data_IF_182712872008
#
_entry.id   IF_182712872008
#
_cell.length_a   1.000
_cell.length_b   1.000
_cell.length_c   1.000
_cell.angle_alpha   90.00
_cell.angle_beta   90.00
_cell.angle_gamma   90.00
#
_symmetry.space_group_name_H-M   'P 1'
#
loop_
_entity.id
_entity.type
_entity.pdbx_description
1 polymer ?
#
# COMPACT_ATOMS: atom_id res chain seq x y z
N UNK A 1 -7.33 14.80 24.12
CA UNK A 1 -6.50 14.03 23.45
C UNK A 1 -4.89 15.13 23.10
N UNK A 2 -4.11 14.72 24.54
CA UNK A 2 -3.19 15.29 24.60
C UNK A 2 -1.84 14.65 23.54
N UNK A 3 -1.00 15.23 22.95
CA UNK A 3 0.28 15.00 22.54
C UNK A 3 0.67 13.20 22.65
N UNK A 4 1.09 13.64 23.97
CA UNK A 4 1.34 12.47 24.84
C UNK A 4 0.68 11.02 24.71
N UNK A 5 -0.81 11.57 24.92
CA UNK A 5 -1.82 10.31 24.86
C UNK A 5 -1.71 9.74 23.55
N UNK A 6 -1.93 10.30 22.22
CA UNK A 6 -1.71 10.13 20.81
C UNK A 6 -0.92 9.50 20.39
N UNK A 7 0.44 9.73 21.11
CA UNK A 7 1.86 9.09 20.56
C UNK A 7 1.76 7.51 21.45
N UNK A 8 1.43 7.35 22.38
CA UNK A 8 1.01 5.83 23.12
C UNK A 8 -0.21 5.37 22.37
N UNK A 9 -0.85 5.78 21.75
CA UNK A 9 -1.95 5.27 20.91
C UNK A 9 -1.56 4.80 19.55
N UNK A 10 -0.66 5.89 19.24
CA UNK A 10 0.07 5.13 17.56
C UNK A 10 1.24 4.12 18.24
N UNK A 11 1.73 4.25 19.57
CA UNK A 11 2.79 3.17 19.52
C UNK A 11 1.53 1.87 19.24
N UNK A 12 0.53 2.17 20.17
CA UNK A 12 -0.16 0.61 20.62
C UNK A 12 -0.64 0.10 19.17
N UNK A 13 -1.23 1.50 18.12
CA UNK A 13 -1.61 0.86 16.88
C UNK A 13 -0.84 0.17 15.89
N UNK A 14 0.27 0.52 16.42
CA UNK A 14 1.49 0.35 15.17
C UNK A 14 1.90 -0.72 15.80
N UNK A 15 2.29 -1.36 16.75
CA UNK A 15 2.42 -2.50 17.40
C UNK A 15 1.61 -3.49 17.37
N UNK A 16 0.23 -3.23 17.02
CA UNK A 16 -0.64 -4.32 17.60
C UNK A 16 -1.47 -4.69 16.16
N UNK A 17 -1.53 -4.16 14.97
CA UNK A 17 -2.03 -4.02 13.77
C UNK A 17 -1.37 -5.22 12.90
N UNK A 18 0.09 -5.30 13.11
CA UNK A 18 0.23 -6.94 12.65
C UNK A 18 -0.35 -8.05 13.61
N UNK A 19 0.03 -7.91 14.91
CA UNK A 19 -0.63 -9.23 15.28
C UNK A 19 -2.36 -9.42 14.76
N UNK A 20 -3.25 -8.01 14.35
CA UNK A 20 -5.09 -8.18 14.10
C UNK A 20 -4.60 -9.11 12.57
N UNK A 21 -3.49 -8.42 12.02
CA UNK A 21 -3.75 -9.18 10.15
C UNK A 21 -3.10 -10.94 10.01
N UNK A 22 -2.16 -11.02 10.75
CA UNK A 22 -1.90 -12.22 10.97
C UNK A 22 -2.64 -13.21 11.39
N UNK A 23 -3.14 -12.79 12.68
CA UNK A 23 -4.10 -13.70 13.48
C UNK A 23 -5.31 -13.80 12.62
N UNK A 24 -6.06 -12.52 12.09
CA UNK A 24 -6.83 -12.85 11.30
C UNK A 24 -6.83 -13.57 9.80
N UNK A 25 -5.95 -13.77 9.24
CA UNK A 25 -4.71 -14.81 7.92
C UNK A 25 -4.88 -16.35 8.77
N UNK A 26 -4.41 -16.20 9.88
CA UNK A 26 -3.97 -17.59 10.08
C UNK A 26 -5.73 -18.19 10.98
N UNK A 27 -6.46 -17.42 11.23
CA UNK A 27 -8.07 -18.04 11.56
C UNK A 27 -8.57 -18.49 10.07
N UNK A 28 -8.19 -17.53 9.13
CA UNK A 28 -9.54 -17.88 7.69
C UNK A 28 -8.80 -18.69 6.98
N UNK A 29 -7.09 -19.46 7.51
CA UNK A 29 -6.77 -20.65 7.13
C UNK A 29 -6.50 -21.85 7.89
N UNK A 30 -7.67 -21.98 8.73
CA UNK A 30 -7.65 -23.24 9.39
C UNK A 30 -6.49 -23.48 10.51
N UNK A 31 -5.67 -22.27 10.46
CA UNK A 31 -4.37 -22.06 11.93
C UNK A 31 -5.10 -21.54 13.21
N UNK A 32 -4.51 -21.90 13.77
CA UNK A 32 -4.38 -20.85 15.30
C UNK A 32 -3.41 -20.02 15.44
N UNK A 33 -4.08 -18.75 15.62
CA UNK A 33 -2.84 -17.63 16.07
C UNK A 33 -1.48 -17.98 17.03
N UNK A 34 -0.83 -16.92 16.28
CA UNK A 34 0.78 -17.32 17.25
C UNK A 34 0.76 -16.12 18.21
N UNK A 35 0.92 -15.95 18.79
CA UNK A 35 1.62 -15.06 20.09
C UNK A 35 2.76 -14.17 19.67
N UNK A 36 2.95 -12.77 19.74
CA UNK A 36 4.20 -12.09 19.17
C UNK A 36 5.22 -12.64 20.19
N UNK A 37 6.61 -12.61 19.45
CA UNK A 37 7.60 -13.38 19.95
C UNK A 37 8.57 -11.50 20.29
N UNK A 38 8.95 -11.23 21.51
CA UNK A 38 9.40 -10.00 21.52
C UNK A 38 10.74 -10.21 21.65
N UNK A 39 11.61 -10.80 21.33
CA UNK A 39 13.00 -11.05 21.05
C UNK A 39 13.14 -10.41 19.04
N UNK A 40 12.17 -10.83 19.16
CA UNK A 40 12.41 -10.08 17.05
C UNK A 40 11.72 -8.50 16.97
N UNK A 41 12.63 -8.25 16.30
CA UNK A 41 11.91 -6.67 15.80
C UNK A 41 10.60 -6.70 14.90
N UNK A 42 10.32 -5.66 14.52
CA UNK A 42 8.69 -5.58 14.28
C UNK A 42 8.29 -6.37 13.36
N UNK A 43 9.24 -6.19 12.21
CA UNK A 43 9.03 -6.63 10.93
C UNK A 43 9.75 -8.61 11.40
N UNK A 44 10.57 -8.74 11.68
CA UNK A 44 10.82 -10.40 11.74
C UNK A 44 9.67 -10.76 12.91
N UNK A 45 9.13 -10.34 13.95
CA UNK A 45 7.69 -10.52 14.34
C UNK A 45 6.61 -10.75 13.70
N UNK A 46 6.24 -10.06 12.90
CA UNK A 46 5.38 -9.89 11.70
C UNK A 46 5.21 -11.14 10.75
N UNK A 47 6.62 -11.79 10.51
CA UNK A 47 6.96 -12.76 9.16
C UNK A 47 6.66 -14.34 10.87
N UNK A 48 7.45 -14.07 11.60
CA UNK A 48 6.96 -15.01 12.45
C UNK A 48 5.54 -15.46 12.75
N UNK A 49 5.01 -13.93 13.27
CA UNK A 49 3.52 -14.70 13.70
C UNK A 49 2.18 -14.93 12.32
N UNK A 50 3.14 -14.35 11.28
CA UNK A 50 2.55 -15.23 9.79
C UNK A 50 2.53 -16.91 9.76
N UNK A 51 3.88 -17.10 9.51
CA UNK A 51 4.09 -18.18 9.32
C UNK A 51 4.78 -19.32 10.63
N UNK A 52 4.55 -19.16 11.49
CA UNK A 52 4.98 -20.06 13.10
C UNK A 52 6.45 -20.12 12.46
N UNK A 53 7.14 -19.24 12.15
CA UNK A 53 8.58 -19.63 11.95
C UNK A 53 9.40 -19.03 12.27
N UNK A 54 10.77 -18.97 12.74
CA UNK A 54 11.68 -17.70 12.85
C UNK A 54 12.13 -17.07 11.53
N UNK A 55 12.19 -16.30 11.37
CA UNK A 55 12.57 -16.01 9.88
C UNK A 55 13.85 -15.85 9.84
N UNK A 56 14.76 -15.76 8.81
CA UNK A 56 15.96 -15.29 8.19
C UNK A 56 16.47 -14.31 8.67
N UNK A 57 17.52 -13.57 8.83
CA UNK A 57 17.81 -12.42 9.01
C UNK A 57 17.92 -11.31 7.86
N UNK A 58 18.01 -11.83 6.66
CA UNK A 58 17.76 -11.37 5.12
C UNK A 58 16.34 -10.84 5.12
N UNK A 59 15.61 -12.13 5.17
CA UNK A 59 14.24 -11.86 5.06
C UNK A 59 13.63 -10.84 6.00
N UNK A 60 14.34 -10.86 7.16
CA UNK A 60 14.00 -9.82 8.40
C UNK A 60 14.12 -8.34 7.80
N UNK A 61 15.34 -8.04 7.29
CA UNK A 61 15.70 -7.00 6.83
C UNK A 61 14.81 -6.08 6.08
N UNK A 62 14.73 -7.28 4.72
CA UNK A 62 13.47 -7.18 3.61
C UNK A 62 12.47 -6.56 3.99
N UNK A 63 11.55 -6.89 4.99
CA UNK A 63 10.31 -6.53 5.22
C UNK A 63 10.39 -5.31 6.27
N UNK A 64 11.86 -5.28 6.97
CA UNK A 64 11.60 -3.98 7.75
C UNK A 64 12.29 -2.84 6.71
N UNK A 65 12.75 -3.08 5.68
CA UNK A 65 12.98 -1.87 4.72
C UNK A 65 11.88 -1.35 3.90
N UNK A 66 11.20 -2.52 3.58
CA UNK A 66 9.37 -2.30 3.04
C UNK A 66 8.52 -1.52 4.04
N UNK A 67 8.85 -1.98 5.34
CA UNK A 67 7.99 -1.00 6.33
C UNK A 67 8.23 0.40 6.78
N UNK A 68 9.68 0.69 6.60
CA UNK A 68 10.08 2.20 6.35
C UNK A 68 9.45 2.64 4.78
N UNK A 69 9.94 2.01 3.68
CA UNK A 69 9.16 2.76 2.59
C UNK A 69 7.71 3.07 2.58
N UNK A 70 7.44 1.85 3.21
CA UNK A 70 6.18 2.79 3.40
C UNK A 70 5.21 3.42 4.50
N UNK A 71 6.43 3.67 5.25
CA UNK A 71 5.92 4.63 6.48
C UNK A 71 5.06 6.17 6.24
N UNK A 72 5.76 6.94 5.14
CA UNK A 72 5.30 8.00 5.47
C UNK A 72 5.09 8.12 3.55
N UNK A 73 4.49 9.39 3.25
CA UNK A 73 4.46 9.53 1.85
C UNK A 73 3.50 10.89 1.04
N UNK A 74 3.71 11.93 2.35
CA UNK A 74 2.51 13.08 1.49
C UNK A 74 1.36 12.43 2.47
N UNK A 75 0.28 13.96 1.69
CA UNK A 75 -1.23 13.74 2.17
C UNK A 75 -1.98 12.83 0.89
N UNK A 76 -0.97 11.57 0.55
CA UNK A 76 -1.78 11.21 0.00
C UNK A 76 -3.23 10.58 0.15
N UNK A 77 -4.17 9.81 -0.51
CA UNK A 77 -5.51 9.58 0.08
C UNK A 77 -6.05 9.03 1.03
N UNK A 78 -5.07 7.81 1.87
CA UNK A 78 -5.26 7.65 3.10
C UNK A 78 -4.91 8.37 3.71
N UNK A 79 -4.18 8.69 3.93
CA UNK A 79 -3.11 9.96 4.85
C UNK A 79 -4.47 10.98 5.13
N UNK A 80 -4.89 11.89 3.63
CA UNK A 80 -5.74 12.52 4.06
C UNK A 80 -7.26 12.23 4.57
N UNK A 81 -7.71 10.83 4.44
CA UNK A 81 -9.11 10.71 4.93
C UNK A 81 -8.93 10.14 6.69
N UNK A 82 -7.66 10.21 7.03
CA UNK A 82 -7.10 10.11 8.31
C UNK A 82 -7.52 11.63 9.07
N UNK A 83 -6.48 12.72 8.26
CA UNK A 83 -6.72 14.17 8.93
C UNK A 83 -8.45 14.66 8.60
N UNK A 84 -9.10 14.64 8.03
CA UNK A 84 -10.53 14.67 8.04
C UNK A 84 -11.18 14.44 9.22
N UNK A 85 -10.93 13.14 9.03
CA UNK A 85 -11.21 12.25 10.32
C UNK A 85 -11.40 13.12 12.03
N UNK A 86 -9.06 13.03 11.81
CA UNK A 86 -8.66 13.98 12.68
C UNK A 86 -9.37 15.49 13.06
N UNK A 87 -9.43 16.19 12.00
CA UNK A 87 -9.98 17.77 11.83
C UNK A 87 -11.43 17.58 12.80
N UNK A 88 -12.14 16.72 12.75
CA UNK A 88 -13.65 16.81 13.18
C UNK A 88 -13.06 16.36 15.05
N UNK A 89 -12.19 16.49 15.55
CA UNK A 89 -11.49 15.84 17.09
C UNK A 89 -11.64 14.32 16.89
N UNK A 90 -11.90 13.58 15.97
CA UNK A 90 -12.75 12.39 15.99
C UNK A 90 -11.12 11.57 16.86
N UNK A 91 -11.06 10.20 17.76
CA UNK A 91 -10.09 9.42 18.06
C UNK A 91 -9.14 9.19 17.06
N UNK A 92 -8.15 9.18 17.64
CA UNK A 92 -6.83 8.42 16.39
C UNK A 92 -7.25 6.89 16.20
N UNK A 93 -7.99 5.89 16.84
CA UNK A 93 -8.62 4.77 16.42
C UNK A 93 -9.60 4.78 15.15
N UNK A 94 -10.57 5.94 15.21
CA UNK A 94 -11.44 6.42 13.93
C UNK A 94 -10.50 6.65 12.91
N UNK A 95 -10.21 7.86 13.16
CA UNK A 95 -9.42 8.29 12.06
C UNK A 95 -8.14 7.26 11.43
N UNK A 96 -7.68 6.34 12.08
CA UNK A 96 -6.81 5.51 11.35
C UNK A 96 -8.04 4.43 10.52
N UNK A 97 -8.99 3.82 11.15
CA UNK A 97 -9.63 3.26 10.59
C UNK A 97 -10.33 3.48 9.03
N UNK A 98 -10.61 5.04 9.37
CA UNK A 98 -11.03 5.53 7.70
C UNK A 98 -9.79 5.59 6.88
N UNK A 99 -8.59 5.57 7.28
CA UNK A 99 -7.26 5.61 6.69
C UNK A 99 -6.98 4.13 5.87
N UNK A 100 -7.63 3.10 6.83
CA UNK A 100 -7.99 1.43 5.97
C UNK A 100 -8.43 1.47 5.17
N UNK A 101 -9.82 2.70 5.13
CA UNK A 101 -11.34 2.34 4.33
C UNK A 101 -10.92 2.94 3.08
N UNK A 102 -10.07 4.14 3.37
CA UNK A 102 -9.21 4.97 1.74
C UNK A 102 -8.31 3.89 1.16
N UNK A 103 -7.53 3.39 1.92
CA UNK A 103 -6.28 2.29 1.47
C UNK A 103 -6.77 1.44 0.73
N UNK A 104 -7.93 0.80 1.25
CA UNK A 104 -8.12 -0.96 0.59
C UNK A 104 -8.92 -0.21 -1.10
N UNK A 105 -9.40 1.25 -1.35
CA UNK A 105 -9.90 1.20 -2.72
C UNK A 105 -8.24 0.86 -3.86
N UNK A 106 -9.20 0.26 -5.09
CA UNK A 106 -8.07 -0.10 -5.82
C UNK A 106 -7.52 0.88 -6.78
N UNK A 107 -7.99 2.10 -6.54
CA UNK A 107 -7.04 3.60 -6.85
C UNK A 107 -5.95 3.95 -6.04
N UNK A 108 -5.75 2.91 -5.15
CA UNK A 108 -5.01 3.53 -4.05
C UNK A 108 -3.88 2.38 -3.59
N UNK A 109 -4.20 1.91 -2.45
CA UNK A 109 -3.75 0.53 -1.97
C UNK A 109 -3.25 -1.18 -2.87
N UNK A 110 -4.14 -1.11 -4.04
CA UNK A 110 -4.26 -2.37 -4.85
C UNK A 110 -3.33 -2.43 -5.54
N UNK A 111 -1.64 -1.28 -6.18
CA UNK A 111 -1.10 -1.45 -6.86
C UNK A 111 -0.21 -3.08 -6.65
N UNK A 112 0.36 -3.17 -5.35
CA UNK A 112 1.21 -4.51 -5.57
C UNK A 112 0.59 -5.42 -6.40
N UNK A 113 -0.58 -6.14 -5.73
CA UNK A 113 -1.11 -7.06 -5.58
C UNK A 113 -1.84 -6.90 -7.22
N UNK A 114 -2.03 -5.88 -8.35
CA UNK A 114 -2.32 -5.89 -9.91
C UNK A 114 -0.85 -5.60 -10.47
N UNK A 115 0.32 -5.60 -10.00
CA UNK A 115 1.54 -5.50 -10.27
C UNK A 115 2.22 -7.49 -10.21
N UNK A 116 2.02 -8.22 -9.42
CA UNK A 116 2.06 -9.52 -8.87
C UNK A 116 1.00 -9.69 -10.38
N UNK A 117 -0.27 -9.58 -10.31
CA UNK A 117 -1.29 -10.53 -10.87
C UNK A 117 -0.94 -10.00 -12.61
N UNK A 118 -0.49 -8.80 -12.92
CA UNK A 118 -0.27 -8.52 -14.12
C UNK A 118 1.11 -9.28 -14.57
N UNK A 119 2.26 -9.63 -13.60
CA UNK A 119 3.58 -10.76 -13.59
C UNK A 119 2.74 -12.06 -14.49
N UNK A 120 1.79 -12.33 -13.48
CA UNK A 120 1.39 -13.23 -13.45
C UNK A 120 0.68 -13.57 -15.02
N UNK A 121 -0.07 -12.98 -15.78
CA UNK A 121 -0.61 -12.73 -17.05
C UNK A 121 0.27 -12.61 -18.10
N UNK A 122 1.55 -11.70 -17.79
CA UNK A 122 2.67 -11.79 -18.48
C UNK A 122 3.14 -13.68 -18.89
N UNK A 123 3.48 -13.83 -17.64
CA UNK A 123 4.14 -15.61 -17.26
C UNK A 123 5.61 -14.87 -17.81
N UNK A 124 6.05 -14.61 -19.14
CA UNK A 124 7.67 -14.78 -18.94
C UNK A 124 7.78 -13.04 -19.83
N UNK A 125 8.76 -13.12 -19.60
CA UNK A 125 9.77 -11.45 -20.26
C UNK A 125 9.37 -11.64 -21.62
N UNK A 126 9.48 -12.20 -22.69
CA UNK A 126 9.07 -11.89 -24.20
C UNK A 126 7.82 -11.72 -24.22
N UNK A 127 6.86 -12.21 -23.05
CA UNK A 127 5.60 -11.66 -23.68
C UNK A 127 5.00 -10.46 -23.18
N UNK A 128 5.75 -9.78 -22.66
CA UNK A 128 5.52 -8.34 -21.57
C UNK A 128 5.38 -7.06 -22.90
N UNK A 129 6.20 -7.05 -23.62
CA UNK A 129 5.73 -6.43 -25.22
C UNK A 129 4.58 -6.43 -25.72
N UNK A 130 3.83 -7.83 -25.67
CA UNK A 130 2.68 -7.44 -26.41
C UNK A 130 1.37 -7.67 -25.56
N UNK A 131 1.50 -7.81 -24.30
CA UNK A 131 0.63 -7.25 -23.03
C UNK A 131 0.82 -5.81 -23.09
N UNK A 132 1.88 -5.19 -22.78
CA UNK A 132 2.20 -3.70 -22.59
C UNK A 132 1.09 -2.92 -23.59
N UNK A 133 1.23 -3.59 -25.08
CA UNK A 133 0.80 -2.79 -26.51
C UNK A 133 -0.78 -3.24 -26.22
N UNK A 134 -1.49 -4.01 -25.69
CA UNK A 134 -2.47 -4.29 -25.32
C UNK A 134 -3.51 -3.43 -24.70
N UNK A 135 -2.85 -3.49 -23.51
CA UNK A 135 -3.22 -2.40 -22.41
C UNK A 135 -3.23 -1.17 -22.72
N UNK A 136 -2.38 -0.52 -23.43
CA UNK A 136 -2.19 0.82 -24.01
C UNK A 136 -2.70 1.23 -25.19
N UNK A 137 -2.85 0.65 -25.75
CA UNK A 137 -4.27 0.53 -27.49
C UNK A 137 -5.45 0.54 -26.80
N UNK A 138 -5.90 -0.23 -25.68
CA UNK A 138 -6.93 0.26 -24.99
C UNK A 138 -7.28 1.19 -23.84
N UNK A 139 -6.19 2.08 -23.83
CA UNK A 139 -6.19 3.16 -22.71
C UNK A 139 -6.08 3.09 -21.45
N UNK A 140 -5.88 1.53 -21.05
CA UNK A 140 -5.60 0.48 -19.81
C UNK A 140 -4.21 1.51 -19.20
N UNK A 141 -4.21 1.12 -18.01
CA UNK A 141 -3.06 1.38 -17.14
C UNK A 141 -2.21 0.35 -17.14
N UNK A 142 -0.55 0.57 -17.26
CA UNK A 142 0.14 -0.42 -16.91
C UNK A 142 0.40 -0.31 -15.43
N UNK A 143 0.12 -1.33 -14.24
CA UNK A 143 0.05 -1.25 -13.17
C UNK A 143 1.85 -1.13 -12.50
N UNK A 144 1.43 -0.81 -11.16
CA UNK A 144 3.00 0.30 -11.04
C UNK A 144 4.05 0.99 -11.41
N UNK A 145 3.29 1.52 -12.57
CA UNK A 145 3.75 2.51 -13.11
C UNK A 145 2.73 3.96 -12.89
N UNK A 146 4.07 5.00 -12.74
CA UNK A 146 3.19 6.71 -12.96
C UNK A 146 3.50 6.72 -11.41
N UNK A 147 3.25 8.46 -11.20
CA UNK A 147 2.95 8.62 -9.56
C UNK A 147 2.57 10.05 -10.29
N UNK A 148 1.28 10.32 -9.30
CA UNK A 148 1.01 11.88 -8.86
C UNK A 148 1.79 13.02 -8.55
N UNK A 149 3.13 12.49 -8.16
CA UNK A 149 3.95 13.40 -7.50
C UNK A 149 5.33 13.57 -8.36
N UNK A 150 5.49 12.27 -8.11
CA UNK A 150 7.20 11.94 -8.94
C UNK A 150 7.06 11.70 -10.41
N UNK A 151 7.53 12.38 -11.26
CA UNK A 151 7.99 12.45 -12.30
C UNK A 151 9.29 12.16 -13.03
N UNK A 152 9.60 11.25 -12.39
CA UNK A 152 10.66 11.32 -12.11
C UNK A 152 11.04 9.38 -11.53
N UNK A 153 12.36 8.00 -11.49
CA UNK A 153 12.32 7.28 -10.53
C UNK A 153 11.24 7.70 -9.26
N UNK A 154 10.45 7.01 -8.39
CA UNK A 154 10.55 6.68 -7.46
C UNK A 154 11.52 5.90 -6.55
N UNK A 155 12.41 7.01 -5.41
CA UNK A 155 13.63 6.62 -4.43
C UNK A 155 12.95 5.27 -3.90
N UNK A 156 12.14 5.00 -3.85
CA UNK A 156 11.62 3.93 -3.00
C UNK A 156 11.77 2.63 -3.66
N UNK A 157 11.49 2.88 -5.06
CA UNK A 157 11.49 1.73 -5.71
C UNK A 157 13.13 1.09 -6.25
N UNK A 158 13.88 2.01 -6.05
CA UNK A 158 15.48 1.46 -6.06
C UNK A 158 15.68 0.90 -5.28
N UNK A 159 14.93 0.93 -3.69
CA UNK A 159 15.19 -0.12 -2.98
C UNK A 159 15.11 -0.97 -2.90
N UNK A 160 13.68 -1.49 -3.36
CA UNK A 160 13.45 -1.88 -3.60
C UNK A 160 13.62 -3.25 -4.29
N UNK A 161 14.34 -2.77 -5.82
CA UNK A 161 14.58 -3.14 -6.69
C UNK A 161 15.91 -4.21 -7.25
N UNK A 162 16.63 -4.17 -6.43
CA UNK A 162 17.98 -5.12 -5.72
C UNK A 162 17.75 -5.92 -5.09
N UNK A 163 16.67 -5.90 -3.69
CA UNK A 163 16.48 -6.75 -3.29
C UNK A 163 15.56 -7.57 -4.14
N UNK A 164 14.74 -7.49 -4.63
CA UNK A 164 13.28 -8.13 -5.52
C UNK A 164 14.37 -9.28 -5.86
N UNK A 165 15.59 -8.53 -7.06
CA UNK A 165 16.41 -9.71 -7.75
C UNK A 165 17.15 -10.39 -7.19
N UNK A 166 17.93 -10.22 -5.57
CA UNK A 166 18.77 -11.35 -4.60
C UNK A 166 17.58 -12.45 -4.39
N UNK A 167 16.80 -11.90 -3.79
CA UNK A 167 15.36 -12.88 -3.09
C UNK A 167 14.96 -13.58 -4.25
N UNK A 168 14.57 -13.43 -5.41
CA UNK A 168 13.98 -14.19 -7.01
C UNK A 168 15.40 -15.25 -7.06
N UNK A 169 16.97 -14.77 -7.20
CA UNK A 169 18.01 -15.60 -7.25
C UNK A 169 17.79 -17.04 -6.56
N UNK A 170 18.03 -16.24 -4.72
CA UNK A 170 18.02 -17.25 -3.61
C UNK A 170 17.02 -18.33 -3.36
N UNK A 171 16.37 -18.02 -4.17
CA UNK A 171 14.37 -18.61 -3.80
C UNK A 171 14.69 -19.51 -5.12
N UNK A 172 15.51 -19.42 -6.49
CA UNK A 172 15.13 -19.83 -7.59
C UNK A 172 14.21 -19.82 -8.66
N UNK A 173 13.14 -18.53 -8.63
CA UNK A 173 12.76 -18.29 -9.42
C UNK A 173 12.80 -16.53 -9.89
N UNK A 174 13.73 -16.30 -10.48
CA UNK A 174 14.06 -14.89 -10.43
C UNK A 174 13.31 -14.29 -12.01
N UNK A 175 12.31 -15.13 -12.55
CA UNK A 175 11.51 -14.95 -13.52
C UNK A 175 10.53 -13.48 -13.30
N UNK A 176 10.14 -13.15 -12.07
CA UNK A 176 9.54 -12.22 -11.73
C UNK A 176 10.24 -11.13 -11.61
N UNK A 177 11.39 -11.23 -11.31
CA UNK A 177 12.22 -9.89 -11.36
C UNK A 177 12.62 -9.81 -12.64
N UNK A 178 13.05 -10.87 -13.85
CA UNK A 178 13.21 -10.61 -15.24
C UNK A 178 11.60 -10.03 -15.86
N UNK A 179 10.33 -10.27 -15.52
CA UNK A 179 9.44 -9.98 -16.30
C UNK A 179 9.25 -8.41 -15.79
N UNK A 180 9.16 -7.98 -14.86
CA UNK A 180 9.53 -6.73 -14.39
C UNK A 180 10.31 -5.96 -14.97
N UNK A 181 11.51 -6.40 -14.94
CA UNK A 181 12.69 -5.53 -15.57
C UNK A 181 12.92 -5.22 -17.01
N UNK A 182 12.17 -6.33 -17.77
CA UNK A 182 11.94 -6.08 -19.17
C UNK A 182 10.92 -5.04 -19.54
N UNK A 183 10.17 -5.47 -18.69
CA UNK A 183 8.79 -4.29 -19.18
C UNK A 183 9.02 -3.18 -18.73
N UNK A 184 9.91 -2.74 -17.66
CA UNK A 184 10.52 -1.06 -17.00
C UNK A 184 11.69 -1.02 -17.93
N UNK A 185 12.36 -1.61 -18.24
CA UNK A 185 13.72 -1.14 -19.19
C UNK A 185 13.26 -1.13 -20.36
N UNK A 186 12.90 -2.20 -21.01
CA UNK A 186 12.97 -1.99 -22.52
C UNK A 186 11.25 -1.74 -22.93
N UNK A 187 10.29 -2.09 -22.59
CA UNK A 187 9.11 -2.11 -23.22
C UNK A 187 8.13 -0.66 -22.92
N UNK A 188 8.73 -0.41 -21.45
CA UNK A 188 8.15 1.07 -21.02
C UNK A 188 9.03 1.81 -21.22
N UNK A 189 10.08 1.83 -21.09
CA UNK A 189 11.34 3.32 -21.12
C UNK A 189 11.11 3.94 -22.29
N UNK A 190 10.66 4.15 -23.52
CA UNK A 190 9.91 5.11 -24.45
C UNK A 190 8.97 6.16 -23.56
N UNK A 191 8.05 5.71 -22.87
CA UNK A 191 7.45 6.40 -21.48
C UNK A 191 7.43 7.39 -20.52
N UNK A 192 9.06 6.90 -20.48
CA UNK A 192 9.70 8.33 -19.37
C UNK A 192 9.71 9.57 -19.76
N UNK A 193 9.66 9.68 -21.15
CA UNK A 193 9.53 11.27 -21.49
C UNK A 193 8.45 11.87 -20.99
N UNK A 194 7.33 10.86 -21.36
CA UNK A 194 5.63 11.46 -20.51
C UNK A 194 5.77 11.34 -18.95
N UNK A 195 7.14 11.65 -17.94
CA UNK A 195 7.14 11.35 -16.68
C UNK A 195 6.22 9.53 -15.77
N UNK A 196 6.31 9.21 -16.94
CA UNK A 196 5.93 7.77 -16.00
C UNK A 196 6.98 6.53 -16.09
N UNK A 197 7.19 6.71 -14.42
CA UNK A 197 8.43 5.86 -14.62
C UNK A 197 7.81 4.53 -12.72
N UNK A 198 8.12 3.52 -12.83
CA UNK A 198 7.92 2.62 -11.59
C UNK A 198 7.84 3.28 -9.91
N UNK A 199 6.63 2.84 -9.67
CA UNK A 199 6.61 3.27 -8.64
C UNK A 199 6.67 2.03 -7.26
N UNK A 200 6.54 2.01 -5.82
CA UNK A 200 7.49 1.46 -4.79
C UNK A 200 6.43 0.07 -4.97
N UNK A 201 5.41 -0.11 -5.29
CA UNK A 201 4.37 -0.86 -5.16
C UNK A 201 4.98 -1.73 -6.47
N UNK A 202 5.55 -1.42 -7.63
CA UNK A 202 6.17 -2.12 -8.82
C UNK A 202 6.80 -3.50 -8.09
N UNK A 203 7.73 -3.50 -7.72
CA UNK A 203 8.98 -4.36 -6.79
C UNK A 203 8.38 -5.04 -5.36
N UNK A 204 7.52 -4.79 -4.44
CA UNK A 204 7.05 -5.23 -3.76
C UNK A 204 5.71 -6.32 -3.41
N UNK A 205 5.08 -6.56 -5.06
CA UNK A 205 4.43 -7.61 -5.26
C UNK A 205 4.93 -8.78 -5.34
N UNK A 206 6.35 -8.53 -6.25
CA UNK A 206 6.73 -10.14 -6.62
C UNK A 206 7.76 -10.21 -4.97
N UNK A 207 8.20 -9.18 -4.61
CA UNK A 207 8.62 -9.83 -2.87
C UNK A 207 7.72 -10.39 -2.30
N UNK A 208 6.47 -9.79 -1.83
CA UNK A 208 5.73 -11.04 -1.45
C UNK A 208 5.27 -12.25 -1.73
N UNK A 209 5.08 -12.11 -3.20
CA UNK A 209 5.13 -13.00 -3.67
C UNK A 209 6.63 -14.44 -3.25
N UNK A 210 7.48 -14.18 -3.61
CA UNK A 210 8.24 -14.50 -3.41
C UNK A 210 8.74 -15.35 -1.59
N UNK A 211 8.11 -14.40 -0.94
CA UNK A 211 7.77 -14.87 0.77
C UNK A 211 6.99 -15.95 1.10
N UNK A 212 6.23 -16.46 -0.25
CA UNK A 212 4.96 -17.29 0.55
C UNK A 212 3.78 -16.14 1.03
N UNK A 213 3.62 -15.20 0.74
CA UNK A 213 2.71 -14.67 1.09
C UNK A 213 1.40 -14.17 0.03
N UNK A 214 0.64 -14.59 0.66
CA UNK A 214 -1.08 -14.15 -0.09
C UNK A 214 -1.31 -13.07 -0.54
N UNK A 215 -2.06 -13.37 -1.31
CA UNK A 215 -1.87 -11.20 -2.36
C UNK A 215 -2.89 -10.31 -1.67
N UNK A 216 -3.56 -11.54 -0.93
CA UNK A 216 -4.38 -10.80 -0.08
C UNK A 216 -4.47 -9.90 0.94
N UNK A 217 -3.07 -10.01 1.07
CA UNK A 217 -2.31 -9.72 2.71
C UNK A 217 -1.64 -8.42 2.20
N UNK A 218 -1.40 -8.44 0.75
CA UNK A 218 -0.62 -6.94 0.11
C UNK A 218 -0.95 -5.38 0.72
N UNK A 219 -2.19 -5.02 0.45
CA UNK A 219 -2.63 -3.68 1.06
C UNK A 219 -2.87 -4.25 2.16
N UNK A 220 -2.87 -5.14 3.36
CA UNK A 220 -2.61 -4.98 4.90
C UNK A 220 -1.17 -4.82 5.13
N UNK A 221 -0.57 -5.47 4.51
CA UNK A 221 0.91 -4.93 4.76
C UNK A 221 1.23 -3.58 4.54
N UNK A 222 0.91 -3.21 3.25
CA UNK A 222 1.35 -1.51 3.08
C UNK A 222 0.63 -0.68 4.23
N UNK A 223 -0.86 -1.46 4.79
CA UNK A 223 -1.46 -0.59 5.87
C UNK A 223 -0.37 -0.35 7.16
N UNK A 224 0.15 -1.89 7.21
CA UNK A 224 1.09 -1.89 8.71
C UNK A 224 2.02 -0.77 8.68
N UNK A 225 2.77 -0.86 6.90
CA UNK A 225 3.61 0.45 7.23
C UNK A 225 3.41 1.90 7.05
N UNK A 226 1.99 1.78 6.77
CA UNK A 226 1.81 3.18 6.60
C UNK A 226 1.08 3.48 8.11
N UNK A 227 0.84 3.31 8.94
CA UNK A 227 0.33 3.61 10.27
C UNK A 227 0.58 4.48 11.21
N UNK A 228 2.23 4.49 11.45
CA UNK A 228 3.39 5.15 12.02
C UNK A 228 2.68 6.51 10.77
N UNK A 229 2.84 7.00 10.02
CA UNK A 229 2.63 7.96 8.93
C UNK A 229 1.00 8.85 9.29
N UNK A 230 0.29 7.84 9.42
CA UNK A 230 -1.18 8.54 9.58
C UNK A 230 -1.08 9.39 10.83
N UNK A 231 -0.72 7.94 12.08
CA UNK A 231 -0.61 8.79 13.11
C UNK A 231 0.25 9.87 13.23
N UNK A 232 1.02 9.90 12.87
CA UNK A 232 1.93 11.12 13.28
C UNK A 232 1.06 13.08 12.30
N UNK A 233 0.78 12.54 10.89
CA UNK A 233 -0.29 13.19 10.24
C UNK A 233 -1.68 13.65 11.64
N UNK A 234 -2.01 12.70 12.12
CA UNK A 234 -3.01 13.00 12.81
C UNK A 234 -3.10 13.73 13.86
N UNK A 235 -1.29 13.27 14.47
CA UNK A 235 -1.23 14.50 15.60
C UNK A 235 -0.45 15.33 15.48
N UNK A 236 -0.35 16.07 14.48
CA UNK A 236 0.29 17.30 13.87
C UNK A 236 -0.99 17.89 13.70
N UNK A 237 -1.95 17.41 12.80
CA UNK A 237 -3.62 17.87 12.98
C UNK A 237 -4.25 18.51 13.85
N UNK A 238 -4.01 17.40 15.16
CA UNK A 238 -4.54 17.76 16.66
C UNK A 238 -3.82 18.94 17.56
N UNK A 239 -2.09 19.09 17.08
CA UNK A 239 -1.54 20.00 17.81
C UNK A 239 -1.82 21.61 17.03
N UNK A 240 -2.33 21.59 15.84
CA UNK A 240 -3.27 22.56 15.08
C UNK A 240 -4.46 22.34 14.71
N UNK A 241 -5.33 22.35 15.79
CA UNK A 241 -6.70 21.90 14.45
C UNK A 241 -7.32 22.47 14.05
N UNK A 242 -7.60 23.06 12.92
CA UNK A 242 -8.71 23.07 11.73
C UNK A 242 -9.55 22.77 10.71
N UNK A 243 -10.94 22.48 11.36
CA UNK A 243 -12.05 21.68 10.75
C UNK A 243 -11.70 22.07 8.94
N UNK A 244 -11.39 20.77 8.56
CA UNK A 244 -11.36 20.22 7.36
C UNK A 244 -12.23 20.27 6.29
N UNK A 245 -13.47 21.26 6.19
CA UNK A 245 -14.33 21.58 5.28
C UNK A 245 -14.44 22.13 3.87
N UNK A 246 -14.07 21.68 2.60
CA UNK A 246 -14.57 22.06 1.49
C UNK A 246 -15.44 22.64 1.28
N UNK A 247 -15.63 23.45 0.18
CA UNK A 247 -17.30 23.32 -0.52
C UNK A 247 -17.21 23.04 -1.68
N UNK A 248 -18.82 22.99 -1.96
CA UNK A 248 -19.02 22.63 -3.68
C UNK A 248 -19.49 23.60 -4.37
N UNK A 249 -19.43 23.61 -5.73
CA UNK A 249 -19.52 24.62 -6.57
C UNK A 249 -21.47 23.83 -7.16
N UNK A 250 -22.67 24.26 -6.41
CA UNK A 250 -23.73 23.89 -6.74
C UNK A 250 -23.97 24.05 -8.38
N UNK A 251 -24.13 23.70 -9.13
CA UNK A 251 -24.61 23.71 -10.95
C UNK A 251 -26.13 22.90 -11.22
N UNK A 252 -26.88 22.91 -10.00
CA UNK A 252 -28.41 22.51 -10.38
C UNK A 252 -29.17 23.69 -10.74
N UNK A 253 -30.25 23.35 -11.14
CA UNK A 253 -31.53 24.52 -11.47
C UNK A 253 -32.12 24.63 -9.92
N UNK A 254 -32.30 26.07 -9.61
CA UNK A 254 -32.82 26.54 -8.45
C UNK A 254 -34.14 26.27 -8.56
N UNK A 255 -34.70 26.56 -7.38
CA UNK A 255 -36.51 26.93 -7.05
C UNK A 255 -37.18 25.95 -8.10
N UNK A 256 -36.90 24.34 -8.01
CA UNK A 256 -37.76 23.65 -8.70
C UNK A 256 -38.86 23.90 -7.87
N UNK A 257 -40.14 23.89 -8.62
CA UNK A 257 -41.89 23.89 -8.18
C UNK A 257 -42.04 22.70 -7.35
N UNK A 258 -42.18 22.32 -6.15
CA UNK A 258 -42.50 20.80 -5.90
C UNK A 258 -43.97 20.20 -6.33
N UNK A 259 -43.96 18.88 -7.03
CA UNK A 259 -44.53 18.38 -7.90
C UNK A 259 -45.48 17.04 -6.42
N UNK A 260 -46.74 17.27 -6.16
CA UNK A 260 -46.91 16.07 -5.50
C UNK A 260 -47.08 14.92 -5.98
N UNK A 261 -47.32 13.68 -5.35
CA UNK A 261 -46.42 12.55 -5.64
C UNK A 261 -47.93 12.37 -6.69
N UNK A 262 -48.95 12.92 -6.23
CA UNK A 262 -49.89 11.89 -7.21
C UNK A 262 -50.05 12.95 -8.96
N UNK A 263 -49.36 13.98 -8.92
CA UNK A 263 -49.05 14.47 -10.55
C UNK A 263 -47.74 14.08 -11.13
N UNK A 264 -46.76 13.72 -10.72
CA UNK A 264 -45.27 13.24 -11.14
C UNK A 264 -45.76 12.33 -12.28
#
# INVERSE_FOLDING_TARGET
>A
NSKAANVRKALRLTAKAPTIVTAHHRLRTGLEPVAPNLELNHAGNFLYMLFNEIPDEETVALMDVDFILHAEHGVNASSFAARVSASTNSTLHAAVSGAVGALKGPAHGGAAEEVMKMSMEIGNPENAEEYARNKLDNRERIMGFGHRVYKAEDPRARHLRERSQALGEKRGDPRWFQILTHLSEDVMAPYRERGIYVNVDFYAGSIYHLLGIESDLFIPIFALGRVPGWSAQCIEQYENNILLRPRLHYIGEMDREYVPLEQR
#
